data_IF_401424594166
#
_entry.id   IF_401424594166
#
_cell.length_a   1.000
_cell.length_b   1.000
_cell.length_c   1.000
_cell.angle_alpha   90.00
_cell.angle_beta   90.00
_cell.angle_gamma   90.00
#
_symmetry.space_group_name_H-M   'P 1'
#
loop_
_entity.id
_entity.type
_entity.pdbx_description
1 polymer ?
#
# COMPACT_ATOMS: atom_id res chain seq x y z
N UNK A 1 19.70 21.61 13.49
CA UNK A 1 19.69 21.08 12.00
C UNK A 1 19.82 19.71 11.67
N UNK A 2 21.04 18.75 12.58
CA UNK A 2 20.82 17.20 12.72
C UNK A 2 19.93 16.44 12.78
N UNK A 3 18.65 17.01 14.02
CA UNK A 3 17.98 15.85 13.80
C UNK A 3 17.16 15.85 12.62
N UNK A 4 16.92 16.89 11.89
CA UNK A 4 16.25 17.10 10.65
C UNK A 4 17.01 16.07 9.42
N UNK A 5 18.17 15.92 8.96
CA UNK A 5 18.96 15.22 8.24
C UNK A 5 18.76 14.02 8.63
N UNK A 6 19.12 13.62 9.88
CA UNK A 6 18.98 12.34 10.71
C UNK A 6 17.38 11.24 10.07
N UNK A 7 16.35 11.95 9.87
CA UNK A 7 15.19 11.54 9.48
C UNK A 7 14.70 11.38 8.15
N UNK A 8 15.17 12.27 7.46
CA UNK A 8 15.60 11.55 5.53
C UNK A 8 16.05 10.57 5.24
N UNK A 9 17.65 10.55 6.03
CA UNK A 9 18.42 9.37 5.88
C UNK A 9 17.77 8.04 6.47
N UNK A 10 16.88 8.34 7.01
CA UNK A 10 16.52 7.02 8.23
C UNK A 10 15.44 6.57 6.84
N UNK A 11 14.36 7.50 6.78
CA UNK A 11 13.49 7.24 5.77
C UNK A 11 14.08 6.89 4.23
N UNK A 12 14.82 7.51 3.92
CA UNK A 12 15.72 7.08 2.93
C UNK A 12 16.14 5.48 2.86
N UNK A 13 17.02 5.33 3.62
CA UNK A 13 17.74 3.88 4.06
C UNK A 13 16.69 2.61 3.88
N UNK A 14 15.32 2.72 5.08
CA UNK A 14 14.59 2.04 5.46
C UNK A 14 13.48 1.40 3.86
N UNK A 15 13.46 2.64 2.98
CA UNK A 15 12.42 2.79 1.79
C UNK A 15 13.36 2.09 0.76
N UNK A 16 14.84 2.28 0.39
CA UNK A 16 15.45 1.59 -0.48
C UNK A 16 15.96 0.20 -0.20
N UNK A 17 16.38 0.16 1.29
CA UNK A 17 16.64 -1.82 1.47
C UNK A 17 14.77 -2.43 1.39
N UNK A 18 13.73 -1.85 1.53
CA UNK A 18 12.46 -2.50 1.34
C UNK A 18 12.62 -2.48 -0.17
N UNK A 19 12.71 -1.61 -0.84
CA UNK A 19 12.34 -2.01 -2.21
C UNK A 19 13.71 -2.67 -2.84
N UNK A 20 14.89 -2.77 -2.45
CA UNK A 20 15.64 -3.50 -3.01
C UNK A 20 16.01 -5.01 -2.57
N UNK A 21 15.44 -5.63 -1.65
CA UNK A 21 15.05 -6.67 -1.14
C UNK A 21 13.90 -7.59 -2.35
N UNK A 22 13.37 -6.99 -3.42
CA UNK A 22 12.85 -7.53 -4.05
C UNK A 22 13.33 -7.64 -5.57
N UNK A 23 14.14 -7.39 -5.86
CA UNK A 23 15.21 -7.05 -6.78
C UNK A 23 15.16 -8.77 -7.36
N UNK A 24 14.83 -9.22 -8.60
CA UNK A 24 14.89 -10.43 -9.47
C UNK A 24 16.08 -11.25 -9.11
N UNK A 25 16.72 -10.89 -9.17
CA UNK A 25 18.22 -11.63 -9.42
C UNK A 25 18.87 -12.59 -7.64
N UNK A 26 17.57 -12.00 -6.40
CA UNK A 26 17.98 -12.85 -4.96
C UNK A 26 16.58 -12.57 -4.69
N UNK A 27 15.76 -12.54 -5.38
CA UNK A 27 14.40 -12.32 -4.48
C UNK A 27 13.98 -13.96 -3.73
N UNK A 28 13.05 -14.08 -2.82
CA UNK A 28 12.59 -14.57 -1.83
C UNK A 28 14.33 -15.53 -1.52
N UNK A 29 16.02 -15.21 -1.68
CA UNK A 29 16.63 -15.90 -1.05
C UNK A 29 17.05 -15.41 0.24
N UNK A 30 17.92 -16.16 1.36
CA UNK A 30 17.77 -15.33 2.80
C UNK A 30 18.69 -13.92 2.99
N UNK A 31 19.31 -13.84 2.29
CA UNK A 31 20.03 -12.14 1.60
C UNK A 31 18.44 -11.34 1.61
N UNK A 32 17.76 -11.79 1.03
CA UNK A 32 16.51 -10.50 0.29
C UNK A 32 16.04 -9.98 1.85
N UNK A 33 15.46 -11.32 2.46
CA UNK A 33 15.44 -11.76 3.79
C UNK A 33 15.75 -10.47 4.75
N UNK A 34 17.05 -10.61 4.96
CA UNK A 34 17.80 -9.91 5.83
C UNK A 34 17.50 -8.20 5.72
N UNK A 35 17.66 -8.09 4.03
CA UNK A 35 17.85 -6.60 3.69
C UNK A 35 16.35 -6.07 3.66
N UNK A 36 15.48 -7.08 3.24
CA UNK A 36 13.85 -6.47 3.94
C UNK A 36 13.53 -6.01 5.70
N UNK A 37 14.14 -7.01 6.13
CA UNK A 37 13.91 -6.80 7.89
C UNK A 37 14.59 -5.45 8.53
N UNK A 38 16.04 -5.76 7.78
CA UNK A 38 16.60 -4.83 7.69
C UNK A 38 16.20 -3.61 7.88
N UNK A 39 15.81 -3.18 6.66
CA UNK A 39 14.94 -1.97 6.15
C UNK A 39 13.52 -1.76 7.13
N UNK A 40 12.97 -2.49 7.36
CA UNK A 40 11.67 -2.58 8.14
C UNK A 40 12.22 -2.30 9.59
N UNK A 41 13.21 -2.98 10.61
CA UNK A 41 13.73 -2.55 11.67
C UNK A 41 14.07 -1.20 11.65
N UNK A 42 15.06 -0.71 10.90
CA UNK A 42 15.02 0.66 10.83
C UNK A 42 13.89 1.52 10.92
N UNK A 43 13.00 1.17 10.16
CA UNK A 43 11.95 2.38 10.03
C UNK A 43 10.97 2.14 11.27
N UNK A 44 10.43 0.90 11.86
CA UNK A 44 10.03 0.78 13.26
C UNK A 44 10.88 1.29 13.91
N UNK A 45 12.05 0.84 14.62
CA UNK A 45 13.09 1.31 15.31
C UNK A 45 12.89 2.88 15.91
N UNK A 46 13.05 3.22 14.30
CA UNK A 46 13.00 4.97 14.61
C UNK A 46 11.16 5.63 14.78
N UNK A 47 10.35 4.94 14.06
CA UNK A 47 8.82 5.35 14.66
C UNK A 47 8.49 5.53 16.32
N UNK A 48 9.36 3.54 16.97
CA UNK A 48 9.01 3.07 18.31
C UNK A 48 9.68 4.57 19.34
N UNK A 49 10.93 4.72 18.71
CA UNK A 49 11.67 5.94 19.58
C UNK A 49 10.98 7.61 19.33
N UNK A 50 10.29 7.78 18.17
CA UNK A 50 9.40 8.82 18.24
C UNK A 50 8.07 8.91 19.07
N UNK A 51 7.06 7.64 19.05
CA UNK A 51 6.44 7.26 19.85
C UNK A 51 7.03 7.38 22.13
N UNK A 52 8.10 7.06 22.08
CA UNK A 52 8.20 7.32 23.76
C UNK A 52 8.80 8.33 23.47
N UNK A 53 9.55 9.04 22.97
CA UNK A 53 9.48 10.21 23.20
C UNK A 53 8.83 11.40 23.19
N UNK A 54 7.47 11.18 22.57
CA UNK A 54 5.76 11.59 22.92
C UNK A 54 5.16 11.13 24.00
N UNK A 55 5.69 10.16 24.37
CA UNK A 55 4.97 9.86 25.51
C UNK A 55 3.72 8.86 25.17
N UNK A 56 3.57 8.20 23.80
CA UNK A 56 2.42 7.81 23.38
C UNK A 56 1.61 6.38 23.67
N UNK A 57 2.26 6.18 24.93
CA UNK A 57 1.35 4.82 25.75
C UNK A 57 0.20 4.28 25.23
N UNK A 58 -0.73 5.37 25.25
CA UNK A 58 -2.30 4.51 23.85
C UNK A 58 -2.22 3.93 22.78
N UNK A 59 -1.36 4.20 22.66
CA UNK A 59 -1.02 4.37 21.27
C UNK A 59 -0.13 2.93 20.88
N UNK A 60 0.96 2.86 21.53
CA UNK A 60 1.80 1.67 22.01
C UNK A 60 0.70 0.07 22.69
N UNK A 61 -0.48 0.84 23.43
CA UNK A 61 -0.79 -0.04 24.46
C UNK A 61 -2.00 -0.75 22.94
N UNK A 62 -2.41 0.18 22.05
CA UNK A 62 -3.47 0.28 20.55
C UNK A 62 -2.82 -0.75 20.16
N UNK A 63 -1.55 -0.85 19.65
CA UNK A 63 -0.47 -1.85 18.24
C UNK A 63 -0.90 -2.76 18.73
N UNK A 64 -0.53 -3.41 20.17
CA UNK A 64 -0.48 -4.63 20.98
C UNK A 64 -1.83 -5.06 21.14
N UNK A 65 -2.55 -4.00 21.24
CA UNK A 65 -3.95 -4.62 21.18
C UNK A 65 -4.51 -5.50 20.25
N UNK A 66 -4.04 -4.70 19.08
CA UNK A 66 -5.09 -4.84 17.45
C UNK A 66 -3.58 -6.47 17.02
N UNK A 67 -2.51 -6.44 17.46
CA UNK A 67 -1.85 -7.49 17.33
C UNK A 67 -1.99 -8.27 17.73
N UNK A 68 -2.39 -8.70 19.09
CA UNK A 68 -2.86 -9.51 20.08
C UNK A 68 -3.74 -10.50 19.48
N UNK A 69 -4.80 -9.29 19.27
CA UNK A 69 -6.54 -9.76 18.70
C UNK A 69 -6.30 -10.43 17.30
N UNK A 70 -5.84 -10.32 16.41
CA UNK A 70 -5.15 -10.61 15.43
C UNK A 70 -4.81 -12.10 14.75
N UNK A 71 -3.83 -11.83 16.34
CA UNK A 71 -2.93 -13.28 16.26
C UNK A 71 -3.94 -14.70 16.94
N UNK A 72 -4.93 -14.23 17.76
CA UNK A 72 -5.73 -15.42 17.95
C UNK A 72 -6.18 -16.37 17.66
N UNK A 73 -6.14 -15.93 15.90
CA UNK A 73 -6.49 -17.59 15.08
C UNK A 73 -5.67 -17.96 14.55
N UNK A 74 -4.49 -17.71 14.26
CA UNK A 74 -3.28 -18.92 13.79
C UNK A 74 -2.18 -19.26 14.93
N UNK A 75 -2.51 -18.56 16.24
CA UNK A 75 -2.09 -19.22 17.22
C UNK A 75 -3.27 -20.58 17.62
N UNK A 76 -4.20 -20.60 17.70
CA UNK A 76 -5.19 -21.60 17.85
C UNK A 76 -4.88 -22.74 17.07
N UNK A 77 -3.81 -22.19 15.85
CA UNK A 77 -4.08 -23.67 14.78
C UNK A 77 -2.97 -24.26 15.24
N UNK A 78 -2.71 -25.87 14.99
CA UNK A 78 -1.72 -26.61 14.56
C UNK A 78 -0.26 -26.21 13.42
N UNK A 79 0.18 -25.05 14.05
CA UNK A 79 1.33 -24.38 13.26
C UNK A 79 2.64 -24.65 14.08
N UNK A 80 3.68 -24.86 13.22
CA UNK A 80 4.97 -25.07 13.62
C UNK A 80 5.29 -23.60 14.53
N UNK A 81 5.92 -23.83 15.31
CA UNK A 81 6.28 -22.52 16.74
C UNK A 81 7.22 -21.39 15.10
N UNK A 82 8.05 -21.34 14.97
CA UNK A 82 8.76 -20.84 13.72
C UNK A 82 7.96 -19.89 12.58
N UNK A 83 6.97 -20.76 12.29
CA UNK A 83 5.74 -19.64 11.30
C UNK A 83 5.06 -19.05 12.48
N UNK A 84 4.43 -19.01 13.60
CA UNK A 84 3.60 -18.65 14.78
C UNK A 84 4.12 -17.46 14.37
N UNK A 85 5.51 -17.57 15.23
CA UNK A 85 6.63 -16.50 15.64
C UNK A 85 6.72 -15.35 14.21
N UNK A 86 6.90 -16.04 13.03
CA UNK A 86 7.12 -14.64 11.64
C UNK A 86 5.56 -13.98 11.26
N UNK A 87 4.50 -14.74 11.83
CA UNK A 87 2.99 -13.95 11.40
C UNK A 87 3.04 -13.40 12.21
N UNK A 88 3.12 -13.65 14.01
CA UNK A 88 3.23 -12.50 15.01
C UNK A 88 3.66 -11.46 14.91
N UNK A 89 5.16 -11.54 14.51
CA UNK A 89 6.15 -10.49 13.67
C UNK A 89 5.26 -9.86 12.56
N UNK A 90 4.61 -10.39 11.97
CA UNK A 90 4.21 -9.36 10.69
C UNK A 90 2.92 -8.75 10.86
N UNK A 91 1.94 -9.53 11.74
CA UNK A 91 1.03 -8.55 12.60
C UNK A 91 1.41 -7.06 13.46
N UNK A 92 2.44 -7.20 14.13
CA UNK A 92 3.39 -6.48 14.77
C UNK A 92 3.29 -5.10 13.81
N UNK A 93 4.53 -5.31 12.75
CA UNK A 93 5.00 -5.16 12.01
C UNK A 93 3.60 -3.99 11.45
N UNK A 94 2.75 -3.90 10.89
CA UNK A 94 1.46 -3.95 9.98
C UNK A 94 1.24 -3.08 11.00
N UNK A 95 0.17 -3.52 12.02
CA UNK A 95 -0.34 -2.38 12.86
C UNK A 95 0.78 -1.50 13.49
N UNK A 96 1.86 -1.78 13.66
CA UNK A 96 2.82 -0.52 13.75
C UNK A 96 2.56 0.45 13.01
N UNK A 97 2.85 0.31 11.69
CA UNK A 97 3.51 1.08 10.27
C UNK A 97 1.54 2.10 10.55
N UNK A 98 0.80 1.29 10.73
CA UNK A 98 -0.56 1.90 10.60
C UNK A 98 -1.51 2.75 11.47
N UNK A 99 -0.94 1.99 12.93
CA UNK A 99 -1.07 3.60 14.02
C UNK A 99 -0.18 4.31 14.62
N UNK A 100 0.98 3.81 14.42
CA UNK A 100 2.48 4.47 14.85
C UNK A 100 2.79 5.33 14.19
N UNK A 101 2.83 5.33 12.97
CA UNK A 101 3.24 6.04 11.56
C UNK A 101 2.91 7.63 12.01
N UNK A 102 2.54 8.25 12.79
CA UNK A 102 2.13 9.39 12.82
C UNK A 102 3.40 10.36 13.24
N UNK A 103 4.05 11.18 12.76
CA UNK A 103 5.35 12.06 12.81
C UNK A 103 6.55 11.94 12.14
N UNK A 104 6.25 10.65 11.33
CA UNK A 104 7.46 9.90 10.29
C UNK A 104 7.53 10.91 9.34
N UNK A 105 6.42 11.37 8.67
CA UNK A 105 6.50 12.26 7.10
C UNK A 105 5.91 13.88 7.86
N UNK A 106 6.57 14.67 8.09
CA UNK A 106 6.50 16.21 8.15
C UNK A 106 6.60 17.13 7.57
N UNK A 107 7.09 16.64 6.16
CA UNK A 107 7.79 17.80 5.65
C UNK A 107 7.66 17.18 3.86
N UNK A 108 7.55 17.90 2.72
CA UNK A 108 8.15 17.78 1.66
C UNK A 108 9.21 16.60 1.52
N UNK A 109 10.47 16.98 2.37
CA UNK A 109 11.63 16.57 1.98
C UNK A 109 11.78 15.24 2.21
N UNK A 110 10.88 14.88 3.35
CA UNK A 110 10.91 13.21 4.27
C UNK A 110 9.64 12.53 2.91
N UNK A 111 9.33 13.02 2.04
CA UNK A 111 8.26 12.37 0.80
C UNK A 111 9.53 12.56 -0.07
N UNK A 112 10.14 13.52 -0.66
CA UNK A 112 11.61 13.02 -1.62
C UNK A 112 12.82 12.03 -0.98
N UNK A 113 12.71 12.04 -0.39
CA UNK A 113 13.80 11.16 0.26
C UNK A 113 12.95 9.65 -0.15
N UNK A 114 11.78 9.49 0.21
CA UNK A 114 11.59 8.11 -0.11
C UNK A 114 11.23 7.97 -1.71
N UNK A 115 11.01 8.90 -1.71
CA UNK A 115 10.76 8.86 -3.95
C UNK A 115 11.89 9.03 -3.75
N UNK A 116 12.99 9.61 -3.70
CA UNK A 116 14.62 9.58 -4.00
C UNK A 116 15.01 7.85 -3.86
N UNK A 117 14.62 7.15 -2.92
CA UNK A 117 14.86 5.68 -2.23
C UNK A 117 14.67 4.86 -3.30
N UNK A 118 13.50 4.94 -3.68
CA UNK A 118 12.69 3.92 -5.14
C UNK A 118 13.54 4.42 -6.07
N UNK A 119 13.60 5.64 -6.76
CA UNK A 119 14.18 5.57 -7.74
C UNK A 119 15.26 4.79 -7.75
N UNK A 120 16.65 5.25 -6.75
CA UNK A 120 17.90 4.65 -7.10
C UNK A 120 17.64 2.98 -6.94
N UNK A 121 16.93 2.69 -6.11
CA UNK A 121 16.54 1.03 -5.66
C UNK A 121 15.84 0.71 -7.22
N UNK A 122 14.72 1.17 -8.18
CA UNK A 122 14.72 0.62 -9.38
C UNK A 122 16.46 1.03 -10.26
N UNK A 123 16.95 1.77 -9.97
CA UNK A 123 18.07 1.90 -10.54
C UNK A 123 19.32 0.97 -10.70
N UNK A 124 19.57 0.69 -9.75
CA UNK A 124 20.19 -0.70 -8.98
C UNK A 124 19.73 -1.90 -9.07
N UNK A 125 18.30 -2.10 -9.49
CA UNK A 125 17.56 -3.52 -9.39
C UNK A 125 18.24 -3.49 -11.13
N UNK A 126 17.88 -2.40 -11.78
CA UNK A 126 18.11 -2.56 -13.42
C UNK A 126 19.34 -3.01 -13.34
N UNK A 127 20.25 -2.55 -13.03
CA UNK A 127 21.94 -2.34 -13.26
C UNK A 127 22.24 -3.82 -13.01
N UNK A 128 21.58 -4.49 -11.50
CA UNK A 128 21.93 -5.77 -10.88
C UNK A 128 21.43 -6.88 -12.13
N UNK A 129 20.20 -6.87 -12.46
CA UNK A 129 19.53 -6.97 -13.47
C UNK A 129 19.97 -7.65 -14.36
N UNK A 130 20.52 -6.85 -15.03
CA UNK A 130 21.22 -6.71 -16.51
C UNK A 130 22.45 -7.37 -16.44
N UNK A 131 23.43 -6.83 -15.23
CA UNK A 131 24.55 -7.49 -15.07
C UNK A 131 24.59 -9.24 -14.65
N UNK A 132 23.75 -9.25 -14.48
CA UNK A 132 23.65 -10.87 -14.03
C UNK A 132 22.89 -11.55 -15.06
N UNK A 133 22.48 -11.45 -16.43
CA UNK A 133 21.93 -11.88 -17.46
C UNK A 133 20.46 -12.00 -17.19
N UNK A 134 19.68 -11.32 -16.71
CA UNK A 134 18.35 -11.49 -15.97
C UNK A 134 17.57 -10.39 -17.30
N UNK A 135 16.33 -10.96 -17.95
CA UNK A 135 15.99 -10.32 -18.21
C UNK A 135 14.91 -8.71 -17.67
N UNK A 136 15.03 -7.44 -18.05
CA UNK A 136 14.27 -6.40 -17.49
C UNK A 136 12.31 -6.46 -17.89
N UNK A 137 12.26 -7.08 -18.90
CA UNK A 137 10.87 -7.56 -19.38
C UNK A 137 10.24 -8.59 -18.94
N UNK A 138 9.38 -9.19 -18.60
CA UNK A 138 7.98 -10.21 -18.53
C UNK A 138 6.57 -10.00 -19.16
N UNK A 139 6.40 -11.38 -19.59
CA UNK A 139 5.58 -11.73 -20.41
C UNK A 139 4.45 -11.27 -19.74
N UNK A 140 3.27 -11.12 -19.88
CA UNK A 140 1.88 -11.04 -19.16
C UNK A 140 0.83 -11.90 -19.75
N UNK A 141 0.84 -12.87 -17.86
CA UNK A 141 -0.42 -14.00 -18.36
C UNK A 141 -1.80 -13.02 -18.85
N UNK A 142 -2.21 -13.44 -20.15
CA UNK A 142 -3.72 -13.41 -20.58
C UNK A 142 -3.68 -13.59 -22.08
N UNK A 143 -4.87 -13.60 -22.54
CA UNK A 143 -4.55 -13.42 -23.95
C UNK A 143 -4.11 -12.88 -25.64
N UNK A 144 -3.03 -12.10 -24.74
CA UNK A 144 -2.15 -11.02 -25.72
C UNK A 144 -1.06 -10.92 -24.59
N UNK A 145 0.15 -11.88 -25.17
CA UNK A 145 1.61 -11.78 -24.79
C UNK A 145 1.96 -10.71 -25.37
N UNK A 146 2.09 -9.36 -24.31
CA UNK A 146 2.25 -8.02 -24.32
C UNK A 146 3.94 -8.24 -23.57
N UNK A 147 5.37 -8.06 -23.99
CA UNK A 147 6.39 -8.08 -22.76
C UNK A 147 6.34 -6.36 -22.28
N UNK A 148 6.36 -6.62 -20.78
CA UNK A 148 6.58 -5.00 -20.39
C UNK A 148 7.47 -5.26 -19.23
N UNK A 149 7.62 -3.88 -18.81
CA UNK A 149 9.02 -3.28 -17.84
C UNK A 149 8.65 -4.14 -16.35
N UNK A 150 9.41 -4.76 -15.86
CA UNK A 150 9.56 -5.07 -14.24
C UNK A 150 10.49 -4.35 -13.43
N UNK A 151 11.18 -3.04 -14.07
CA UNK A 151 12.24 -2.40 -13.37
C UNK A 151 13.29 -3.57 -12.87
N UNK A 152 13.71 -4.92 -12.89
CA UNK A 152 14.05 -5.71 -11.89
C UNK A 152 13.49 -6.13 -11.01
N UNK A 153 12.57 -5.72 -10.53
CA UNK A 153 11.79 -6.41 -9.56
C UNK A 153 11.17 -8.05 -10.04
N UNK A 154 11.15 -9.28 -8.85
CA UNK A 154 10.22 -10.65 -9.47
C UNK A 154 9.23 -10.55 -10.34
N UNK A 155 8.17 -9.28 -10.00
CA UNK A 155 7.01 -8.96 -10.50
C UNK A 155 6.33 -7.79 -10.92
N UNK A 156 5.91 -7.10 -12.04
CA UNK A 156 5.78 -6.45 -12.68
C UNK A 156 4.46 -5.67 -11.72
N UNK A 157 3.86 -5.74 -10.87
CA UNK A 157 3.14 -5.21 -10.56
C UNK A 157 3.49 -4.85 -9.23
N UNK A 158 3.99 -5.64 -8.67
CA UNK A 158 5.03 -5.14 -7.79
C UNK A 158 6.08 -4.02 -7.83
N UNK A 159 6.54 -4.30 -8.98
CA UNK A 159 7.50 -2.78 -10.03
C UNK A 159 6.05 -1.64 -9.57
N UNK A 160 5.32 -1.92 -10.76
CA UNK A 160 3.80 -1.15 -10.36
C UNK A 160 3.37 -0.23 -9.62
N UNK A 161 3.05 -0.91 -8.80
CA UNK A 161 3.00 -0.32 -7.14
C UNK A 161 3.76 0.58 -6.56
N UNK A 162 5.35 -0.07 -6.60
CA UNK A 162 6.38 0.48 -5.39
C UNK A 162 6.28 1.68 -6.90
N UNK A 163 6.35 1.94 -7.68
CA UNK A 163 6.68 3.25 -8.61
C UNK A 163 5.25 4.15 -8.56
N UNK A 164 4.52 3.56 -8.43
CA UNK A 164 2.86 4.37 -8.38
C UNK A 164 3.67 5.03 -6.71
N UNK A 165 3.88 5.20 -6.04
CA UNK A 165 4.50 5.51 -4.94
C UNK A 165 5.62 6.79 -5.32
N UNK A 166 6.44 6.74 -6.36
CA UNK A 166 6.93 7.53 -6.81
C UNK A 166 6.18 8.58 -7.22
N UNK A 167 5.17 8.18 -8.07
CA UNK A 167 4.35 8.78 -8.64
C UNK A 167 3.44 9.25 -8.35
N UNK A 168 2.86 9.39 -6.52
CA UNK A 168 2.10 10.18 -6.29
C UNK A 168 3.06 11.10 -5.50
N UNK A 169 4.38 10.71 -4.89
CA UNK A 169 5.19 11.47 -4.58
C UNK A 169 5.60 12.57 -5.39
N UNK A 170 6.10 12.29 -6.48
CA UNK A 170 5.90 13.41 -7.37
C UNK A 170 4.82 14.02 -8.39
N UNK A 171 3.44 13.87 -8.18
CA UNK A 171 2.47 14.73 -8.18
C UNK A 171 2.07 15.86 -7.53
N UNK A 172 2.49 15.16 -6.21
CA UNK A 172 2.24 16.15 -4.85
C UNK A 172 3.19 17.38 -5.17
N UNK A 173 4.03 17.20 -5.52
CA UNK A 173 5.76 17.67 -5.36
C UNK A 173 5.08 18.76 -6.34
N UNK A 174 4.55 18.31 -7.15
CA UNK A 174 4.24 19.24 -8.86
C UNK A 174 2.50 20.32 -8.14
N UNK A 175 1.87 19.79 -7.77
CA UNK A 175 0.49 20.32 -7.51
C UNK A 175 0.22 21.24 -6.51
N UNK A 176 1.21 21.05 -5.57
CA UNK A 176 0.63 21.83 -4.53
C UNK A 176 2.38 22.67 -4.07
N UNK A 177 3.77 22.67 -5.01
CA UNK A 177 4.79 23.59 -4.89
C UNK A 177 4.21 24.35 -6.51
N UNK A 178 5.41 25.34 -6.60
CA UNK A 178 5.73 25.93 -7.54
C UNK A 178 5.92 24.84 -8.40
N UNK A 179 5.26 25.29 -9.43
CA UNK A 179 5.52 24.41 -10.97
C UNK A 179 6.15 25.16 -11.05
N UNK A 180 7.11 24.20 -12.13
CA UNK A 180 8.44 24.30 -12.66
C UNK A 180 8.66 22.89 -13.45
N UNK A 181 9.67 22.92 -14.74
CA UNK A 181 9.44 22.17 -15.90
C UNK A 181 9.96 21.40 -15.34
N UNK A 182 10.91 21.24 -14.17
CA UNK A 182 11.64 19.84 -13.43
C UNK A 182 10.62 18.82 -12.37
N UNK A 183 9.51 19.77 -12.11
CA UNK A 183 8.68 18.82 -11.48
C UNK A 183 7.91 18.47 -12.41
N UNK A 184 7.34 18.74 -13.61
CA UNK A 184 6.70 18.36 -14.59
C UNK A 184 6.92 17.08 -14.96
N UNK A 185 8.08 17.36 -15.87
CA UNK A 185 9.02 16.03 -16.14
C UNK A 185 9.24 14.96 -15.27
N UNK A 186 9.22 15.11 -13.87
CA UNK A 186 9.38 13.81 -13.01
C UNK A 186 7.97 13.12 -12.64
N UNK A 187 6.92 14.11 -13.01
CA UNK A 187 5.50 13.44 -13.13
C UNK A 187 5.25 12.74 -14.69
N UNK A 188 5.70 13.32 -15.31
CA UNK A 188 5.94 12.68 -16.93
C UNK A 188 6.72 11.24 -16.95
N UNK A 189 7.94 11.04 -16.02
CA UNK A 189 8.50 10.17 -16.09
C UNK A 189 7.97 8.97 -15.36
N UNK A 190 7.12 9.66 -14.13
CA UNK A 190 6.41 8.43 -13.66
C UNK A 190 5.58 7.78 -14.06
N UNK A 191 4.55 8.79 -15.22
CA UNK A 191 3.70 8.27 -16.01
C UNK A 191 4.10 7.31 -16.72
N UNK A 192 4.98 7.70 -17.33
CA UNK A 192 5.60 6.72 -18.69
C UNK A 192 5.87 5.53 -18.51
N UNK A 193 6.62 5.13 -17.24
CA UNK A 193 7.40 3.84 -16.29
C UNK A 193 5.79 3.19 -15.82
N UNK A 194 4.64 3.60 -15.14
CA UNK A 194 3.66 2.90 -15.12
C UNK A 194 3.01 2.41 -16.34
N UNK A 195 3.03 3.44 -17.52
CA UNK A 195 2.69 2.88 -18.79
C UNK A 195 3.28 1.61 -19.50
N UNK A 196 4.70 1.67 -19.38
CA UNK A 196 5.15 0.93 -19.68
C UNK A 196 5.80 -0.47 -18.72
N UNK A 197 5.28 -0.67 -18.09
CA UNK A 197 5.13 -1.57 -16.92
C UNK A 197 3.74 -2.45 -16.82
N UNK A 198 2.95 -2.12 -18.03
CA UNK A 198 1.74 -2.85 -18.00
C UNK A 198 0.67 -3.01 -17.18
N UNK A 199 0.91 -2.24 -15.96
CA UNK A 199 -0.45 -2.97 -14.54
C UNK A 199 -1.66 -1.87 -14.81
N UNK A 200 -3.04 -2.96 -15.44
CA UNK A 200 -3.93 -2.18 -15.70
C UNK A 200 -4.21 -1.44 -14.12
N UNK A 201 -4.38 -2.39 -12.97
CA UNK A 201 -4.06 -1.41 -11.46
C UNK A 201 -3.85 -0.32 -11.16
N UNK A 202 -2.29 -0.35 -11.19
CA UNK A 202 -1.80 0.89 -11.02
C UNK A 202 -1.83 2.17 -12.12
N UNK A 203 -2.57 1.83 -13.18
CA UNK A 203 -2.85 3.03 -14.21
C UNK A 203 -3.94 3.67 -13.49
N UNK A 204 -5.35 2.72 -13.27
CA UNK A 204 -6.31 3.01 -12.80
C UNK A 204 -6.53 3.75 -11.55
N UNK A 205 -5.01 3.11 -10.48
CA UNK A 205 -4.75 3.85 -9.21
C UNK A 205 -4.45 5.48 -9.47
N UNK A 206 -3.94 5.26 -10.35
CA UNK A 206 -3.72 7.03 -10.95
C UNK A 206 -4.36 7.87 -11.33
N UNK A 207 -5.59 7.26 -11.78
CA UNK A 207 -6.73 7.82 -12.39
C UNK A 207 -7.16 8.27 -10.94
N UNK A 208 -7.48 7.65 -10.23
CA UNK A 208 -8.34 7.56 -9.16
C UNK A 208 -7.80 8.81 -8.52
N UNK A 209 -6.59 8.36 -8.13
CA UNK A 209 -5.67 9.50 -7.25
C UNK A 209 -5.80 10.93 -7.52
N UNK A 210 -5.70 11.43 -9.08
CA UNK A 210 -6.01 12.35 -9.96
C UNK A 210 -6.99 13.07 -9.63
N UNK A 211 -7.98 12.36 -9.85
CA UNK A 211 -9.69 12.85 -9.95
C UNK A 211 -10.32 13.16 -8.76
N UNK A 212 -9.52 12.83 -7.68
CA UNK A 212 -10.44 12.78 -6.55
C UNK A 212 -9.06 13.73 -6.05
N UNK A 213 -7.60 14.31 -6.26
CA UNK A 213 -7.75 15.19 -5.96
C UNK A 213 -7.78 16.67 -6.47
N UNK A 214 -8.34 16.66 -7.15
CA UNK A 214 -8.76 17.71 -8.42
C UNK A 214 -10.78 17.55 -8.50
N UNK A 215 -10.38 17.00 -7.52
CA UNK A 215 -12.64 17.44 -7.57
C UNK A 215 -12.98 18.49 -7.45
N UNK A 216 -12.09 19.52 -7.02
CA UNK A 216 -12.94 20.93 -6.67
C UNK A 216 -12.89 21.75 -7.77
N UNK A 217 -11.86 21.46 -9.24
CA UNK A 217 -12.00 22.03 -10.58
C UNK A 217 -13.11 21.43 -10.69
N UNK A 218 -13.03 20.18 -10.95
CA UNK A 218 -14.37 18.97 -11.38
C UNK A 218 -15.77 20.16 -11.06
N UNK A 219 -15.86 20.15 -9.63
CA UNK A 219 -16.87 20.64 -8.92
C UNK A 219 -17.06 22.13 -9.47
N UNK A 220 -15.92 22.87 -9.71
CA UNK A 220 -16.13 24.42 -9.73
C UNK A 220 -16.51 24.51 -11.26
N UNK A 221 -16.60 23.21 -12.32
CA UNK A 221 -16.56 23.90 -13.57
C UNK A 221 -18.32 23.88 -13.48
N UNK A 222 -19.18 22.85 -12.43
CA UNK A 222 -20.12 22.66 -12.80
C UNK A 222 -21.11 23.22 -11.14
N UNK A 223 -20.76 24.36 -10.63
CA UNK A 223 -21.27 25.10 -9.74
C UNK A 223 -22.56 25.04 -9.33
N UNK A 224 -23.63 25.48 -10.80
CA UNK A 224 -25.45 25.39 -11.02
C UNK A 224 -25.98 23.97 -10.15
N UNK A 225 -25.17 22.60 -11.02
CA UNK A 225 -25.64 21.46 -10.63
C UNK A 225 -24.84 20.76 -9.74
N UNK A 226 -24.07 21.04 -8.87
CA UNK A 226 -23.27 20.39 -7.74
C UNK A 226 -24.07 19.72 -7.40
N UNK A 227 -25.00 19.15 -6.57
CA UNK A 227 -25.91 17.46 -6.58
C UNK A 227 -25.88 17.43 -7.47
N UNK A 228 -26.64 17.93 -8.80
CA UNK A 228 -27.19 16.77 -9.98
C UNK A 228 -25.69 16.16 -10.76
N UNK A 229 -24.72 16.61 -10.26
CA UNK A 229 -23.80 16.16 -10.81
C UNK A 229 -22.40 15.02 -9.94
N UNK A 230 -23.01 15.28 -8.23
CA UNK A 230 -22.48 14.59 -7.76
C UNK A 230 -23.35 13.21 -7.76
N UNK A 231 -24.63 13.40 -7.89
CA UNK A 231 -25.37 12.15 -8.39
C UNK A 231 -25.29 11.08 -9.53
N UNK A 232 -25.10 12.46 -10.54
CA UNK A 232 -24.76 11.66 -11.89
C UNK A 232 -23.45 11.16 -11.73
N UNK A 233 -22.53 11.59 -11.12
CA UNK A 233 -20.93 10.52 -10.97
C UNK A 233 -21.39 9.41 -10.20
N UNK A 234 -22.19 9.49 -8.97
CA UNK A 234 -22.67 8.11 -8.38
C UNK A 234 -23.18 7.07 -9.46
N UNK A 235 -24.25 7.63 -10.66
CA UNK A 235 -25.01 6.67 -10.84
C UNK A 235 -23.93 6.72 -12.28
N UNK A 236 -23.36 7.27 -13.13
CA UNK A 236 -21.90 7.13 -13.77
C UNK A 236 -21.20 6.16 -13.29
N UNK A 237 -20.96 6.49 -12.14
CA UNK A 237 -19.88 5.69 -11.65
C UNK A 237 -20.57 4.00 -11.41
N UNK A 238 -21.36 3.85 -10.90
CA UNK A 238 -22.11 2.73 -10.88
C UNK A 238 -22.13 1.73 -12.16
N UNK A 239 -22.81 2.73 -13.33
CA UNK A 239 -22.94 2.27 -14.82
C UNK A 239 -21.43 1.92 -15.00
N UNK A 240 -20.65 2.73 -15.32
CA UNK A 240 -19.24 2.36 -15.23
C UNK A 240 -18.55 1.02 -14.81
N UNK A 241 -19.39 1.11 -13.43
CA UNK A 241 -17.99 0.18 -12.65
C UNK A 241 -18.95 -1.66 -13.07
N UNK A 242 -20.63 -1.23 -13.66
CA UNK A 242 -21.37 -2.40 -14.32
C UNK A 242 -20.72 -2.94 -15.75
N UNK A 243 -20.30 -1.56 -16.57
CA UNK A 243 -19.66 -1.93 -17.59
C UNK A 243 -18.21 -2.61 -17.48
N UNK A 244 -17.49 -2.17 -16.63
CA UNK A 244 -16.57 -2.42 -16.22
C UNK A 244 -16.14 -4.10 -15.79
N UNK A 245 -17.46 -3.97 -14.53
CA UNK A 245 -17.43 -5.71 -14.59
C UNK A 245 -18.13 -6.91 -15.67
N UNK A 246 -18.32 -6.23 -16.20
CA UNK A 246 -19.64 -7.08 -17.51
C UNK A 246 -18.77 -7.31 -18.89
N UNK A 247 -17.71 -5.98 -19.25
CA UNK A 247 -17.17 -6.31 -20.07
C UNK A 247 -15.66 -6.06 -20.05
N UNK A 248 -14.73 -5.80 -18.76
CA UNK A 248 -13.42 -5.90 -18.76
C UNK A 248 -13.41 -6.95 -17.59
N UNK A 249 -13.84 -7.06 -16.53
CA UNK A 249 -13.68 -7.91 -15.59
C UNK A 249 -14.18 -9.46 -15.75
N UNK A 250 -15.61 -9.62 -15.96
CA UNK A 250 -15.48 -11.28 -16.70
C UNK A 250 -14.61 -11.59 -17.29
N UNK A 251 -14.17 -10.74 -18.39
CA UNK A 251 -13.40 -11.65 -19.85
C UNK A 251 -11.95 -11.69 -19.20
N UNK A 252 -11.71 -10.65 -18.39
CA UNK A 252 -10.17 -10.62 -17.54
C UNK A 252 -9.75 -12.35 -16.74
N UNK A 253 -9.38 -13.16 -17.16
CA UNK A 253 -8.81 -14.28 -16.77
C UNK A 253 -8.56 -14.38 -15.23
N UNK A 254 -7.23 -13.25 -14.59
CA UNK A 254 -6.44 -12.77 -13.49
C UNK A 254 -7.75 -12.64 -13.09
N UNK A 255 -8.82 -11.64 -12.91
CA UNK A 255 -9.94 -10.90 -12.36
C UNK A 255 -10.44 -12.44 -12.04
N UNK A 256 -11.15 -12.63 -13.17
CA UNK A 256 -12.37 -13.69 -12.26
C UNK A 256 -11.33 -15.09 -11.77
N UNK A 257 -10.08 -15.28 -11.38
CA UNK A 257 -9.37 -15.97 -10.32
C UNK A 257 -9.75 -15.43 -9.42
N UNK A 258 -9.80 -13.84 -8.85
CA UNK A 258 -9.64 -13.18 -7.78
C UNK A 258 -11.61 -13.81 -7.17
N UNK A 259 -12.38 -13.21 -8.20
CA UNK A 259 -13.98 -13.40 -7.74
C UNK A 259 -13.90 -14.94 -7.28
N UNK A 260 -13.42 -16.11 -8.07
CA UNK A 260 -13.54 -17.36 -7.79
C UNK A 260 -12.72 -17.56 -6.14
N UNK A 261 -11.80 -16.96 -6.38
CA UNK A 261 -11.06 -17.14 -4.93
C UNK A 261 -12.34 -16.88 -3.65
N UNK A 262 -12.76 -15.84 -4.40
CA UNK A 262 -13.74 -15.53 -2.67
C UNK A 262 -14.88 -15.97 -2.80
N UNK A 263 -15.42 -16.94 -4.03
CA UNK A 263 -16.48 -17.73 -3.41
C UNK A 263 -16.54 -18.67 -3.11
N UNK A 264 -15.02 -19.55 -3.92
CA UNK A 264 -14.73 -20.68 -3.08
C UNK A 264 -14.15 -20.76 -2.25
N UNK A 265 -13.90 -19.69 -1.32
CA UNK A 265 -13.73 -19.22 0.14
C UNK A 265 -14.81 -19.47 1.11
N UNK A 266 -15.62 -18.59 0.25
CA UNK A 266 -17.17 -18.72 1.00
C UNK A 266 -17.76 -19.95 0.84
N UNK A 267 -17.70 -20.67 0.21
CA UNK A 267 -18.32 -21.94 -0.23
C UNK A 267 -17.26 -22.98 1.16
N UNK A 268 -15.67 -22.70 0.91
CA UNK A 268 -15.51 -23.88 1.87
C UNK A 268 -16.13 -23.56 3.53
N UNK A 269 -16.05 -22.04 3.56
CA UNK A 269 -15.84 -21.81 5.10
C UNK A 269 -17.31 -21.57 5.59
N UNK A 270 -18.53 -21.69 4.40
CA UNK A 270 -19.73 -22.03 5.02
C UNK A 270 -20.03 -23.61 5.31
N UNK A 271 -19.17 -24.13 5.49
CA UNK A 271 -19.06 -25.77 6.03
C UNK A 271 -18.31 -25.46 6.91
N UNK A 272 -16.91 -25.00 7.43
CA UNK A 272 -16.01 -24.98 8.18
C UNK A 272 -15.96 -23.33 9.22
N UNK A 273 -17.14 -23.30 10.03
CA UNK A 273 -17.46 -22.30 10.87
C UNK A 273 -15.72 -22.10 11.48
N UNK A 274 -15.27 -22.55 11.81
CA UNK A 274 -13.95 -22.32 12.58
C UNK A 274 -13.01 -21.99 11.91
N UNK A 275 -12.88 -22.27 10.47
CA UNK A 275 -11.89 -21.77 9.92
C UNK A 275 -12.54 -20.20 9.23
N UNK A 276 -13.52 -19.94 9.34
CA UNK A 276 -13.81 -18.20 9.61
C UNK A 276 -13.32 -17.38 10.42
N UNK A 277 -13.56 -18.07 11.71
CA UNK A 277 -13.64 -17.67 13.21
C UNK A 277 -11.81 -17.66 13.36
N UNK A 278 -11.06 -18.55 13.12
CA UNK A 278 -9.60 -18.59 12.90
C UNK A 278 -8.83 -17.92 12.16
N UNK A 279 -9.30 -18.55 10.94
CA UNK A 279 -8.65 -18.32 9.49
C UNK A 279 -8.09 -19.92 9.44
N UNK A 280 -7.73 -20.14 8.52
CA UNK A 280 -7.07 -21.29 7.34
C UNK A 280 -5.37 -21.38 7.60
N UNK A 281 -4.87 -20.50 8.27
CA UNK A 281 -3.17 -20.13 8.44
C UNK A 281 -2.79 -22.20 8.17
N UNK A 282 -3.14 -22.85 9.16
CA UNK A 282 -2.34 -24.45 9.02
C UNK A 282 -2.49 -24.36 8.25
N UNK A 283 -3.33 -24.71 6.61
CA UNK A 283 -3.34 -25.17 5.91
C UNK A 283 -2.70 -24.16 4.33
N UNK A 284 -2.79 -22.95 4.50
CA UNK A 284 -1.92 -21.94 3.86
C UNK A 284 -0.36 -22.64 4.30
N UNK A 285 0.17 -22.08 5.29
CA UNK A 285 1.65 -22.01 5.69
C UNK A 285 2.31 -23.63 5.89
N UNK A 286 1.17 -24.53 5.54
CA UNK A 286 1.90 -26.05 5.95
C UNK A 286 3.20 -26.47 5.02
N UNK A 287 3.22 -25.83 3.95
CA UNK A 287 5.01 -26.00 3.47
C UNK A 287 5.24 -23.95 2.61
N UNK A 288 6.30 -24.31 2.38
CA UNK A 288 6.81 -22.76 1.75
C UNK A 288 5.86 -22.67 0.30
N UNK A 289 5.72 -23.65 -0.22
CA UNK A 289 4.41 -23.76 -1.64
C UNK A 289 3.18 -23.02 -1.21
N UNK A 290 3.05 -21.73 -0.95
CA UNK A 290 1.92 -20.90 -0.55
C UNK A 290 0.71 -20.98 -1.23
N UNK A 291 1.01 -20.99 -2.61
CA UNK A 291 0.23 -20.60 -3.82
C UNK A 291 -0.44 -22.50 -4.12
N UNK A 292 0.31 -23.09 -4.11
CA UNK A 292 -0.58 -24.39 -3.89
C UNK A 292 -1.09 -24.86 -3.21
N UNK A 293 -0.61 -24.66 -1.73
CA UNK A 293 -1.66 -24.98 -0.50
C UNK A 293 -2.89 -24.56 -0.67
N UNK A 294 -3.28 -23.12 -0.96
CA UNK A 294 -4.08 -22.14 -1.28
C UNK A 294 -4.85 -22.89 -2.29
N UNK A 295 -4.44 -22.75 -2.92
CA UNK A 295 -5.64 -23.69 -4.57
C UNK A 295 -6.17 -24.83 -4.08
N UNK A 296 -5.45 -25.98 -3.04
CA UNK A 296 -6.25 -26.75 -2.58
C UNK A 296 -7.26 -26.91 -2.00
N UNK A 297 -7.28 -25.44 -1.10
CA UNK A 297 -9.08 -24.78 -0.95
C UNK A 297 -9.88 -24.48 -1.23
N UNK A 298 -8.60 -23.09 -2.56
CA UNK A 298 -9.84 -22.64 -3.25
C UNK A 298 -10.53 -22.88 -4.60
N UNK A 299 -9.78 -24.00 -4.78
CA UNK A 299 -10.21 -24.40 -6.04
C UNK A 299 -8.35 -24.07 -7.33
N UNK A 300 -8.63 -24.59 -8.24
CA UNK A 300 -7.23 -24.36 -9.55
C UNK A 300 -7.37 -22.82 -10.18
N UNK A 301 -8.84 -22.26 -10.26
CA UNK A 301 -9.79 -21.38 -10.51
C UNK A 301 -10.21 -20.03 -9.53
N UNK A 302 -9.12 -20.37 -8.39
CA UNK A 302 -9.09 -19.34 -7.39
C UNK A 302 -8.03 -18.41 -6.86
N UNK A 303 -7.82 -17.65 -6.99
CA UNK A 303 -6.39 -17.24 -6.48
C UNK A 303 -6.59 -15.77 -4.94
N UNK A 304 -5.57 -16.00 -4.08
CA UNK A 304 -5.45 -15.14 -3.16
C UNK A 304 -5.03 -13.84 -3.08
N UNK A 305 -4.94 -13.31 -4.51
CA UNK A 305 -4.31 -11.90 -4.85
C UNK A 305 -5.14 -11.00 -4.00
N UNK A 306 -6.19 -11.01 -3.30
CA UNK A 306 -7.14 -10.03 -2.66
C UNK A 306 -6.38 -9.85 -1.22
N UNK A 307 -6.40 -8.84 -1.07
CA UNK A 307 -5.79 -8.55 0.59
C UNK A 307 -7.01 -9.10 1.74
N UNK A 308 -8.13 -8.84 1.17
CA UNK A 308 -9.56 -9.19 2.07
C UNK A 308 -9.48 -10.79 2.15
N UNK A 309 -9.08 -11.73 1.48
CA UNK A 309 -8.98 -13.22 1.26
C UNK A 309 -7.31 -13.49 2.42
N UNK A 310 -6.61 -12.78 2.06
CA UNK A 310 -5.50 -13.03 2.67
C UNK A 310 -5.37 -12.53 3.99
N UNK A 311 -6.05 -11.57 4.20
CA UNK A 311 -6.35 -11.47 6.15
C UNK A 311 -7.34 -12.79 6.59
N UNK A 312 -8.64 -12.86 5.83
CA UNK A 312 -9.06 -14.02 6.58
C UNK A 312 -8.64 -15.47 6.93
N UNK A 313 -7.99 -15.65 5.54
CA UNK A 313 -6.98 -17.47 5.73
C UNK A 313 -5.82 -16.95 6.26
N UNK A 314 -5.14 -15.58 7.00
CA UNK A 314 -4.36 -15.99 7.86
C UNK A 314 -4.72 -15.67 9.03
N UNK A 315 -5.78 -14.71 9.41
CA UNK A 315 -6.33 -14.12 10.56
C UNK A 315 -7.90 -14.53 11.35
N UNK A 316 -8.50 -14.86 9.86
CA UNK A 316 -9.80 -14.98 10.39
C UNK A 316 -10.79 -13.56 11.18
N UNK A 317 -11.74 -13.76 11.32
CA UNK A 317 -12.83 -12.97 11.60
C UNK A 317 -11.76 -11.93 12.41
N UNK A 318 -10.97 -12.78 13.57
CA UNK A 318 -10.30 -11.70 14.28
C UNK A 318 -9.39 -11.10 14.11
N UNK A 319 -8.74 -11.19 12.45
CA UNK A 319 -7.95 -9.94 11.60
C UNK A 319 -9.13 -8.93 11.20
N UNK A 320 -9.65 -9.29 10.86
CA UNK A 320 -11.30 -8.27 10.07
C UNK A 320 -11.31 -7.34 10.77
N UNK A 321 -11.47 -7.47 11.82
CA UNK A 321 -11.99 -6.74 13.39
C UNK A 321 -11.08 -6.33 14.09
N UNK A 322 -9.72 -6.81 14.11
CA UNK A 322 -8.48 -5.86 14.21
C UNK A 322 -8.31 -4.48 13.10
N UNK A 323 -7.91 -4.81 12.15
CA UNK A 323 -8.02 -3.94 10.72
C UNK A 323 -9.19 -3.05 10.86
N UNK A 324 -10.45 -3.53 11.53
CA UNK A 324 -11.67 -2.48 11.53
C UNK A 324 -11.39 -1.44 12.39
N UNK A 325 -10.68 -1.31 13.54
CA UNK A 325 -10.31 -0.85 14.58
C UNK A 325 -9.58 0.48 14.54
N UNK A 326 -7.77 -0.27 13.67
CA UNK A 326 -7.54 0.42 13.18
C UNK A 326 -7.66 1.53 12.52
N UNK A 327 -8.12 1.13 11.45
CA UNK A 327 -8.90 2.41 10.24
C UNK A 327 -9.88 3.02 11.00
N UNK A 328 -10.53 2.44 11.70
CA UNK A 328 -12.21 3.22 12.60
C UNK A 328 -11.41 4.41 13.33
N UNK A 329 -9.91 4.06 13.95
CA UNK A 329 -9.66 4.90 14.80
C UNK A 329 -9.12 6.22 14.05
N UNK A 330 -7.80 5.66 12.94
CA UNK A 330 -7.45 6.80 11.97
C UNK A 330 -8.68 7.56 11.07
N UNK A 331 -9.40 7.16 11.00
CA UNK A 331 -10.92 8.18 10.38
C UNK A 331 -10.93 8.98 11.36
N UNK A 332 -11.25 8.84 13.08
CA UNK A 332 -11.53 9.30 14.01
C UNK A 332 -10.81 10.65 14.41
N UNK A 333 -9.23 10.02 14.56
CA UNK A 333 -8.21 10.93 14.41
C UNK A 333 -8.03 11.79 13.59
N UNK A 334 -8.05 11.87 12.22
CA UNK A 334 -8.27 12.79 11.01
C UNK A 334 -9.36 13.27 11.51
N UNK A 335 -10.61 13.29 11.47
CA UNK A 335 -11.95 14.09 11.89
C UNK A 335 -11.60 14.95 12.54
N UNK A 336 -11.16 14.62 14.06
CA UNK A 336 -11.31 15.67 15.46
C UNK A 336 -10.80 16.70 14.59
N UNK A 337 -9.36 16.95 13.96
CA UNK A 337 -8.61 17.75 13.88
C UNK A 337 -8.74 18.71 12.65
N UNK A 338 -8.70 20.56 12.86
CA UNK A 338 -8.65 21.33 11.76
C UNK A 338 -7.70 21.17 10.64
N UNK A 339 -8.54 20.40 9.64
CA UNK A 339 -7.67 19.98 8.57
C UNK A 339 -8.27 21.18 7.18
N UNK A 340 -7.36 21.67 6.39
CA UNK A 340 -7.83 21.71 5.24
C UNK A 340 -8.00 21.23 4.17
N UNK A 341 -8.66 21.90 3.56
CA UNK A 341 -9.84 21.11 2.13
C UNK A 341 -8.84 20.20 1.81
N UNK A 342 -7.56 21.12 0.90
CA UNK A 342 -6.64 20.13 0.26
C UNK A 342 -5.56 18.91 0.97
N UNK A 343 -5.86 18.93 2.33
CA UNK A 343 -5.45 18.10 3.00
C UNK A 343 -6.75 16.87 3.65
N UNK A 344 -7.79 17.14 3.31
CA UNK A 344 -8.77 16.30 2.98
C UNK A 344 -9.05 15.32 2.10
N UNK A 345 -9.05 16.00 0.74
CA UNK A 345 -9.01 15.79 -0.63
C UNK A 345 -7.53 14.41 -0.39
N UNK A 346 -6.10 14.80 0.04
CA UNK A 346 -5.37 14.07 0.27
C UNK A 346 -5.72 12.42 1.24
N UNK A 347 -5.88 13.04 1.83
CA UNK A 347 -6.33 11.46 3.10
C UNK A 347 -7.33 11.15 2.34
N UNK A 348 -8.99 11.13 1.63
CA UNK A 348 -9.49 10.53 1.28
C UNK A 348 -9.05 9.84 -0.03
N UNK A 349 -8.25 11.04 -1.02
CA UNK A 349 -8.16 10.07 -2.07
C UNK A 349 -6.74 8.68 -1.99
N UNK A 350 -5.79 8.96 -0.70
CA UNK A 350 -5.18 7.68 -0.38
C UNK A 350 -6.04 6.79 0.18
N UNK A 351 -6.89 6.97 1.03
CA UNK A 351 -7.99 5.93 1.93
C UNK A 351 -9.00 5.32 0.55
N UNK A 352 -8.75 6.14 0.35
CA UNK A 352 -10.17 5.11 -1.35
C UNK A 352 -9.08 4.57 -2.14
N UNK A 353 -7.71 4.84 -2.45
CA UNK A 353 -6.66 3.77 -3.13
C UNK A 353 -6.34 2.82 -2.11
N UNK A 354 -6.46 3.29 -0.74
CA UNK A 354 -5.99 2.02 -0.37
C UNK A 354 -7.14 0.62 0.09
N UNK A 355 -8.41 1.46 0.27
CA UNK A 355 -9.44 0.31 0.15
C UNK A 355 -9.74 -0.35 -0.98
N UNK A 356 -9.44 0.20 -2.27
CA UNK A 356 -9.67 -0.18 -3.46
C UNK A 356 -8.14 -1.63 -3.80
N UNK A 357 -7.08 -0.88 -3.34
CA UNK A 357 -6.56 -2.16 -3.33
C UNK A 357 -6.85 -3.26 -2.60
N UNK A 358 -6.94 -3.44 -1.52
CA UNK A 358 -7.84 -4.32 -0.63
C UNK A 358 -8.60 -5.28 -1.22
N UNK A 359 -8.90 -5.11 -2.25
CA UNK A 359 -10.05 -5.90 -3.11
C UNK A 359 -9.39 -6.40 -5.01
N UNK A 360 -8.18 -5.40 -5.19
CA UNK A 360 -7.84 -5.88 -6.41
C UNK A 360 -6.37 -6.48 -6.12
N UNK A 361 -5.47 -6.08 -5.03
CA UNK A 361 -4.18 -6.93 -4.87
C UNK A 361 -3.83 -6.60 -3.52
N UNK A 362 -2.88 -7.78 -3.27
CA UNK A 362 -2.64 -7.96 -1.91
C UNK A 362 -1.41 -7.30 -1.11
N UNK A 363 -0.91 -5.96 -1.76
CA UNK A 363 0.02 -5.41 -1.70
C UNK A 363 -0.08 -4.67 -0.63
N UNK A 364 -1.69 -4.38 -0.02
CA UNK A 364 -1.88 -3.42 1.35
C UNK A 364 -1.37 -4.32 2.66
N UNK A 365 -1.36 -5.66 2.01
CA UNK A 365 -0.93 -6.53 3.57
C UNK A 365 0.24 -7.37 3.55
N UNK A 366 1.06 -7.19 2.59
CA UNK A 366 2.31 -7.63 2.06
C UNK A 366 3.72 -6.33 2.60
N UNK A 367 3.82 -6.21 3.67
CA UNK A 367 4.89 -5.22 4.22
C UNK A 367 5.88 -5.02 3.66
N UNK A 368 6.45 -6.16 2.66
CA UNK A 368 7.78 -6.63 1.50
C UNK A 368 7.70 -5.52 0.90
N UNK A 369 6.64 -5.18 0.38
CA UNK A 369 6.16 -3.91 -1.21
C UNK A 369 6.43 -2.49 -0.55
N UNK A 370 7.21 -1.69 -1.50
CA UNK A 370 6.93 -0.22 -0.61
C UNK A 370 5.49 0.47 -0.23
N UNK A 371 4.41 -0.02 -1.02
CA UNK A 371 3.33 0.37 -1.04
C UNK A 371 2.46 0.03 0.23
N UNK A 372 2.64 -0.68 0.65
CA UNK A 372 2.00 -0.64 1.87
C UNK A 372 2.45 -0.08 2.98
N UNK A 373 3.84 0.01 3.53
CA UNK A 373 4.63 1.14 4.65
C UNK A 373 4.31 2.60 4.19
N UNK A 374 4.61 2.72 2.96
CA UNK A 374 4.15 3.74 2.28
C UNK A 374 2.99 4.50 2.77
N UNK A 375 1.70 4.29 2.45
CA UNK A 375 0.75 4.33 2.57
C UNK A 375 0.23 4.45 4.19
N UNK A 376 0.57 3.53 4.45
CA UNK A 376 -0.14 3.55 5.96
C UNK A 376 0.95 4.75 7.38
N UNK A 377 1.95 4.55 6.23
CA UNK A 377 2.99 5.76 7.21
C UNK A 377 2.31 6.96 6.73
N UNK A 378 1.94 7.10 5.98
CA UNK A 378 1.86 8.98 5.25
C UNK A 378 -0.34 8.81 5.58
N UNK A 379 -0.55 7.76 5.57
CA UNK A 379 -2.27 8.18 6.24
C UNK A 379 -1.92 8.75 7.93
N UNK A 380 -1.48 7.76 8.47
CA UNK A 380 -0.77 8.18 9.98
C UNK A 380 -0.28 9.73 10.44
N UNK A 381 0.52 9.42 9.27
CA UNK A 381 1.22 10.99 9.13
C UNK A 381 0.52 12.07 8.61
N UNK A 382 -0.82 12.04 7.88
CA UNK A 382 -1.91 13.18 7.51
C UNK A 382 -3.07 13.10 9.27
N UNK A 383 -3.06 12.01 9.71
CA UNK A 383 -4.13 12.35 11.10
C UNK A 383 -2.90 12.77 12.19
N UNK A 384 -1.71 13.38 12.01
CA UNK A 384 -1.01 14.35 13.03
C UNK A 384 -1.30 15.28 13.16
N UNK A 385 -0.81 16.32 14.00
CA UNK A 385 -1.29 18.16 13.87
C UNK A 385 -0.27 18.96 13.39
N UNK A 386 1.00 18.39 13.25
CA UNK A 386 1.64 18.89 12.37
C UNK A 386 1.78 18.45 10.93
N UNK A 387 0.84 18.86 10.34
CA UNK A 387 0.88 18.47 9.21
C UNK A 387 1.95 19.08 7.58
N UNK A 388 2.00 18.38 6.68
CA UNK A 388 2.89 18.14 6.06
C UNK A 388 2.46 19.45 5.36
N UNK A 389 1.20 19.93 4.79
CA UNK A 389 0.89 21.31 4.25
C UNK A 389 0.74 22.70 5.62
N UNK A 390 0.70 22.04 6.57
CA UNK A 390 0.91 23.48 7.23
C UNK A 390 2.64 23.68 7.50
N UNK A 391 3.47 22.44 7.21
CA UNK A 391 5.14 23.30 7.41
C UNK A 391 5.10 23.66 5.31
N UNK A 392 4.52 24.11 4.52
CA UNK A 392 4.45 24.33 3.35
C UNK A 392 3.94 26.03 2.97
N UNK A 393 2.66 25.78 3.94
CA UNK A 393 2.49 27.29 3.89
C UNK A 393 3.06 28.15 4.79
N UNK A 394 3.63 27.90 5.68
CA UNK A 394 4.82 28.59 7.07
C UNK A 394 5.93 29.57 5.84
N UNK A 395 6.36 28.88 5.03
CA UNK A 395 6.96 29.64 3.60
C UNK A 395 6.69 30.45 2.46
N UNK A 396 5.88 31.02 2.45
CA UNK A 396 5.64 31.54 1.52
C UNK A 396 4.86 33.06 1.90
N UNK A 397 4.60 32.83 2.71
CA UNK A 397 4.81 34.59 3.65
C UNK A 397 5.73 34.45 4.88
N UNK A 398 7.25 34.91 5.04
CA UNK A 398 8.09 35.44 5.80
C UNK A 398 7.48 36.86 6.05
N UNK A 399 6.95 37.03 7.55
CA UNK A 399 6.14 38.12 8.10
C UNK A 399 6.69 39.26 7.19
N UNK A 400 5.65 40.15 6.65
CA UNK A 400 5.63 41.45 6.80
C UNK A 400 4.92 42.23 7.60
N UNK A 401 5.62 42.56 9.28
CA UNK A 401 4.89 43.18 10.09
C UNK A 401 6.57 43.88 10.57
#
# INVERSE_FOLDING_TARGET
>A
MAIRKKRNIILFVSFFLIYFSNCYVFFDTFISKIILYAGLLILLGYEFVIMLKTKAIKRILLILFCAVLSSIGFLNQNLIVSKKIVLLLSMIIIFSLLLGGNNLIRRKRDLLSIRNAIVLGVVLNCIICVSSGYSLLQQTLGDREILVFNGGMFDKNYFAYSWLVAFIISYLDFAYFRKTLKRYLNVLVACVVLLVSGSRSAILFVVFFVAILNQEIILRSMKRFRRMVVYLMLISGIFVTYLLYTKILVNSSTFMLRINGLINLADYVSTNIRGLVYGMSEIAFVSSDYQNNIRRVLGWDGTCEAAILGIIIKNGLFGIIAYTIAIIRNIQEFKNKKKNQKEKLLFWALFICSLLSCFIESLIIDVKYVFAPFIFIFLASLTSEQTIMDSITQKQYPNHI
#
